data_IF_908601368832
#
_entry.id   IF_908601368832
#
_cell.length_a   1.000
_cell.length_b   1.000
_cell.length_c   1.000
_cell.angle_alpha   90.00
_cell.angle_beta   90.00
_cell.angle_gamma   90.00
#
_symmetry.space_group_name_H-M   'P 1'
#
loop_
_entity.id
_entity.type
_entity.pdbx_description
1 polymer ?
#
# COMPACT_ATOMS: atom_id res chain seq x y z
N UNK A 1 -41.59 15.42 16.19
CA UNK A 1 -40.91 14.30 15.37
C UNK A 1 -41.03 14.28 13.95
N UNK A 2 -40.22 14.78 13.43
CA UNK A 2 -40.51 15.16 11.82
C UNK A 2 -40.01 13.98 10.99
N UNK A 3 -40.94 13.00 10.46
CA UNK A 3 -40.64 11.51 9.72
C UNK A 3 -39.25 12.40 8.63
N UNK A 4 -38.53 11.70 8.90
CA UNK A 4 -36.97 11.73 8.40
C UNK A 4 -37.46 10.38 7.02
N UNK A 5 -37.75 11.10 5.80
CA UNK A 5 -38.04 9.98 4.61
C UNK A 5 -37.23 9.06 4.63
N UNK A 6 -36.69 7.93 4.39
CA UNK A 6 -36.37 7.11 4.25
C UNK A 6 -35.18 7.29 2.96
N UNK A 7 -33.80 7.40 2.60
CA UNK A 7 -32.67 7.91 1.39
C UNK A 7 -33.17 6.84 0.52
N UNK A 8 -33.92 7.46 -0.40
CA UNK A 8 -33.98 7.30 -2.16
C UNK A 8 -33.22 5.57 -2.26
N UNK A 9 -32.09 5.39 -2.05
CA UNK A 9 -31.21 4.29 -2.22
C UNK A 9 -31.41 3.14 -1.53
N UNK A 10 -31.83 1.98 -2.12
CA UNK A 10 -31.78 0.64 -1.98
C UNK A 10 -30.42 0.43 -1.38
N UNK A 11 -30.24 -0.11 0.14
CA UNK A 11 -29.33 -0.87 0.60
C UNK A 11 -29.01 -2.43 0.10
N UNK A 12 -28.56 -1.89 -1.40
CA UNK A 12 -28.12 -3.56 -1.86
C UNK A 12 -26.85 -3.70 -0.70
N UNK A 13 -27.33 -4.87 0.16
CA UNK A 13 -26.13 -5.58 0.54
C UNK A 13 -24.99 -6.19 -0.38
N UNK A 14 -24.08 -5.15 -0.58
CA UNK A 14 -22.55 -4.92 -1.34
C UNK A 14 -22.19 -6.11 -1.40
N UNK A 15 -22.12 -6.83 -0.47
CA UNK A 15 -21.22 -7.99 -0.38
C UNK A 15 -22.23 -9.33 -0.09
N UNK A 16 -23.06 -10.77 -1.40
CA UNK A 16 -22.84 -11.65 -0.66
C UNK A 16 -22.47 -12.25 0.09
N UNK A 17 -22.60 -12.71 1.42
CA UNK A 17 -21.56 -13.03 2.35
C UNK A 17 -20.29 -14.04 1.63
N UNK A 18 -19.49 -13.79 1.29
CA UNK A 18 -18.44 -15.13 0.57
C UNK A 18 -18.59 -16.34 1.11
N UNK A 19 -19.26 -17.07 0.67
CA UNK A 19 -19.22 -18.40 1.04
C UNK A 19 -18.19 -19.09 1.13
N UNK A 20 -17.93 -19.68 2.42
CA UNK A 20 -16.27 -20.44 2.76
C UNK A 20 -16.18 -21.08 1.76
N UNK A 21 -14.60 -20.99 1.07
CA UNK A 21 -14.73 -21.90 -0.18
C UNK A 21 -15.05 -20.65 -1.68
N UNK A 22 -15.71 -19.72 -1.20
CA UNK A 22 -15.56 -19.27 -2.81
C UNK A 22 -14.37 -18.71 -3.52
N UNK A 23 -13.30 -18.83 -2.78
CA UNK A 23 -11.93 -18.79 -3.01
C UNK A 23 -11.24 -20.24 -3.34
N UNK A 24 -11.87 -21.68 -2.95
CA UNK A 24 -11.61 -22.36 -3.74
C UNK A 24 -11.51 -23.02 -5.21
N UNK A 25 -10.17 -22.82 -5.57
CA UNK A 25 -10.08 -23.21 -7.17
C UNK A 25 -9.55 -21.75 -7.84
N UNK A 26 -9.35 -20.76 -6.95
CA UNK A 26 -8.53 -19.20 -7.67
C UNK A 26 -7.23 -19.85 -7.11
N UNK A 27 -6.28 -20.36 -7.79
CA UNK A 27 -4.82 -20.15 -7.65
C UNK A 27 -4.89 -18.71 -7.64
N UNK A 28 -3.52 -18.61 -6.50
CA UNK A 28 -2.80 -17.73 -6.20
C UNK A 28 -2.41 -17.19 -7.38
N UNK A 29 -2.54 -15.86 -8.19
CA UNK A 29 -1.84 -15.28 -8.99
C UNK A 29 -0.54 -15.45 -8.95
N UNK A 30 -0.23 -16.50 -9.74
CA UNK A 30 1.30 -16.32 -9.73
C UNK A 30 1.76 -15.69 -11.49
N UNK A 31 2.39 -14.79 -10.89
CA UNK A 31 2.89 -13.85 -11.76
C UNK A 31 3.66 -15.33 -12.80
N UNK A 32 4.24 -15.44 -13.77
CA UNK A 32 4.85 -16.39 -14.56
C UNK A 32 6.20 -15.10 -14.73
N UNK A 33 7.26 -16.15 -14.61
CA UNK A 33 8.73 -15.48 -14.82
C UNK A 33 8.34 -14.51 -16.22
N UNK A 34 7.93 -14.99 -17.26
CA UNK A 34 8.05 -14.00 -18.41
C UNK A 34 7.51 -12.66 -18.33
N UNK A 35 6.34 -12.73 -17.35
CA UNK A 35 5.67 -11.39 -17.13
C UNK A 35 6.36 -10.63 -15.92
N UNK A 36 6.83 -11.06 -14.99
CA UNK A 36 7.69 -11.13 -14.09
C UNK A 36 8.87 -9.98 -14.86
N UNK A 37 9.83 -10.68 -15.65
CA UNK A 37 11.21 -10.14 -16.67
C UNK A 37 10.54 -8.98 -17.32
N UNK A 38 9.36 -8.98 -18.30
CA UNK A 38 8.48 -7.93 -18.96
C UNK A 38 8.48 -6.34 -18.09
N UNK A 39 8.08 -7.02 -17.06
CA UNK A 39 7.72 -5.57 -16.19
C UNK A 39 8.77 -5.47 -15.14
N UNK A 40 10.20 -6.25 -15.58
CA UNK A 40 11.42 -5.83 -14.66
C UNK A 40 11.11 -6.24 -13.26
N UNK A 41 10.68 -6.95 -12.81
CA UNK A 41 10.08 -7.66 -11.44
C UNK A 41 11.00 -8.79 -11.01
N UNK A 42 11.69 -8.86 -10.05
CA UNK A 42 11.86 -7.90 -8.98
C UNK A 42 12.73 -6.91 -9.40
N UNK A 43 12.79 -5.73 -9.20
CA UNK A 43 13.51 -4.62 -9.62
C UNK A 43 14.99 -4.77 -9.19
N UNK A 44 15.73 -4.24 -9.79
CA UNK A 44 17.03 -4.19 -9.62
C UNK A 44 17.83 -3.99 -8.69
N UNK A 45 18.04 -4.55 -7.01
CA UNK A 45 18.93 -3.85 -6.27
C UNK A 45 19.95 -3.20 -6.22
N UNK A 46 19.63 -2.04 -6.16
CA UNK A 46 21.77 -1.40 -5.59
C UNK A 46 22.50 -2.10 -4.86
N UNK A 47 23.80 -1.68 -5.46
CA UNK A 47 24.66 -2.61 -4.62
C UNK A 47 25.17 -2.74 -3.20
N UNK A 48 24.75 -1.37 -3.09
CA UNK A 48 25.05 -0.91 -1.35
C UNK A 48 23.61 -1.09 -0.77
N UNK A 49 22.40 -2.12 -1.26
CA UNK A 49 21.21 -1.94 -0.51
C UNK A 49 21.03 -2.31 0.21
N UNK A 50 22.14 -3.52 1.39
CA UNK A 50 21.55 -3.59 2.78
C UNK A 50 21.67 -2.31 3.79
N UNK A 51 23.14 -1.67 3.62
CA UNK A 51 23.24 -0.42 4.08
C UNK A 51 22.80 0.82 4.03
N UNK A 52 21.91 0.98 2.75
CA UNK A 52 20.90 1.90 2.18
C UNK A 52 19.55 1.44 3.15
N UNK A 53 19.39 0.45 2.85
CA UNK A 53 17.75 0.29 3.73
C UNK A 53 17.69 0.46 5.32
N UNK A 54 18.94 0.43 5.71
CA UNK A 54 19.20 -0.27 7.66
C UNK A 54 19.22 1.60 7.59
N UNK A 55 20.00 2.53 6.57
CA UNK A 55 19.91 3.92 7.04
C UNK A 55 18.75 4.50 6.63
N UNK A 56 17.82 3.73 5.69
CA UNK A 56 16.81 4.61 5.76
C UNK A 56 15.71 4.33 6.71
N UNK A 57 15.93 3.17 7.09
CA UNK A 57 15.07 2.53 8.44
C UNK A 57 15.49 3.42 9.23
N UNK A 58 16.68 3.84 9.75
CA UNK A 58 17.49 4.79 10.93
C UNK A 58 16.74 6.27 11.23
N UNK A 59 16.83 6.60 9.48
CA UNK A 59 15.95 8.15 8.91
C UNK A 59 14.87 8.08 9.47
N UNK A 60 14.12 7.07 9.15
CA UNK A 60 12.46 7.13 9.11
C UNK A 60 12.44 6.77 10.45
N UNK A 61 12.72 6.07 11.43
CA UNK A 61 13.30 6.10 12.81
C UNK A 61 13.14 7.55 13.52
N UNK A 62 14.24 7.77 12.72
CA UNK A 62 14.44 9.45 14.12
C UNK A 62 13.68 10.82 13.41
N UNK A 63 12.66 10.67 12.14
CA UNK A 63 11.69 11.73 11.13
C UNK A 63 10.63 11.58 12.02
N UNK A 64 9.94 9.98 11.90
CA UNK A 64 8.59 9.60 12.76
C UNK A 64 8.62 8.91 14.02
N UNK A 65 8.64 9.53 15.09
CA UNK A 65 8.40 8.85 16.38
C UNK A 65 7.29 8.04 16.74
N UNK A 66 6.23 8.21 16.04
CA UNK A 66 5.18 7.10 15.70
C UNK A 66 5.83 5.80 15.30
N UNK A 67 6.44 5.69 14.50
CA UNK A 67 7.10 4.58 13.56
C UNK A 67 7.44 3.91 14.85
N UNK A 68 8.40 4.62 15.38
CA UNK A 68 9.33 4.08 16.72
C UNK A 68 8.23 3.11 17.59
N UNK A 69 6.86 4.01 18.11
CA UNK A 69 6.27 3.97 19.08
C UNK A 69 5.32 2.71 18.89
N UNK A 70 5.02 2.81 17.62
CA UNK A 70 4.77 1.23 16.56
C UNK A 70 5.05 -0.06 16.91
N UNK A 71 6.42 0.20 16.77
CA UNK A 71 7.35 -1.18 16.59
C UNK A 71 7.23 -1.51 17.69
N UNK A 72 7.35 -0.40 19.34
CA UNK A 72 7.65 -1.25 20.65
C UNK A 72 6.48 -1.80 21.09
N UNK A 73 4.87 -0.57 20.62
CA UNK A 73 3.99 -0.90 21.54
C UNK A 73 3.02 -2.04 21.24
N UNK A 74 3.27 -2.51 19.98
CA UNK A 74 2.36 -3.93 20.01
C UNK A 74 2.77 -5.05 20.80
N UNK A 75 1.46 -5.04 21.20
CA UNK A 75 1.48 -6.57 22.16
C UNK A 75 0.66 -8.36 21.64
N UNK A 76 0.49 -8.31 20.11
CA UNK A 76 0.27 -9.19 19.44
C UNK A 76 -1.26 -9.72 19.99
N UNK A 77 -1.80 -8.57 20.51
CA UNK A 77 -3.70 -9.18 20.63
C UNK A 77 -4.80 -9.67 19.60
N UNK A 78 -4.20 -9.45 18.73
CA UNK A 78 -4.75 -9.66 17.16
C UNK A 78 -5.99 -9.30 16.79
N UNK A 79 -6.25 -7.75 17.24
CA UNK A 79 -7.62 -7.06 17.65
C UNK A 79 -7.80 -6.49 15.89
N UNK A 80 -6.42 -6.58 15.50
CA UNK A 80 -6.94 -6.20 14.05
C UNK A 80 -7.08 -7.30 12.87
N UNK A 81 -6.58 -8.66 13.33
CA UNK A 81 -6.50 -9.78 12.43
C UNK A 81 -7.92 -9.75 11.40
N UNK A 82 -8.53 -9.50 12.43
CA UNK A 82 -10.51 -10.25 11.32
C UNK A 82 -10.32 -8.94 10.65
N UNK A 83 -9.98 -7.79 10.97
CA UNK A 83 -10.30 -6.57 10.58
C UNK A 83 -9.77 -6.25 8.58
N UNK A 84 -8.73 -6.98 8.81
CA UNK A 84 -8.04 -6.95 7.34
C UNK A 84 -8.39 -8.27 6.03
N UNK A 85 -8.83 -7.46 5.12
CA UNK A 85 -9.43 -7.67 4.25
C UNK A 85 -8.72 -9.25 3.05
N UNK A 86 -6.97 -8.46 3.28
CA UNK A 86 -6.33 -9.51 2.31
C UNK A 86 -6.08 -10.71 3.26
N UNK A 87 -6.42 -10.47 4.32
CA UNK A 87 -6.81 -11.78 5.70
C UNK A 87 -7.80 -12.78 5.25
N UNK A 88 -8.67 -11.81 5.26
CA UNK A 88 -9.71 -12.64 5.16
C UNK A 88 -10.36 -13.25 3.88
N UNK A 89 -9.36 -12.76 2.85
CA UNK A 89 -9.39 -13.25 1.30
C UNK A 89 -8.84 -14.60 0.96
N UNK A 90 -7.42 -14.18 1.68
CA UNK A 90 -5.71 -15.27 1.10
C UNK A 90 -5.74 -16.31 2.36
N UNK A 91 -6.75 -15.92 3.44
CA UNK A 91 -6.13 -16.82 4.28
C UNK A 91 -4.51 -17.01 4.89
N UNK A 92 -3.74 -16.24 4.46
CA UNK A 92 -2.41 -16.32 4.83
C UNK A 92 -2.25 -15.60 5.86
N UNK A 93 -1.61 -16.44 6.94
CA UNK A 93 -1.66 -15.80 8.36
C UNK A 93 -0.19 -14.35 8.03
N UNK A 94 0.48 -14.30 7.32
CA UNK A 94 1.05 -13.42 6.79
C UNK A 94 0.77 -12.00 6.67
N UNK A 95 -0.49 -12.39 5.70
CA UNK A 95 -1.60 -11.01 5.53
C UNK A 95 -2.18 -10.16 6.94
N UNK A 96 -2.33 -10.96 7.81
CA UNK A 96 -2.50 -10.10 9.64
C UNK A 96 -1.63 -9.23 9.35
N UNK A 97 -2.42 -8.16 9.46
CA UNK A 97 -1.96 -6.18 10.13
C UNK A 97 -0.69 -6.81 11.01
N UNK A 98 -0.39 -7.33 12.80
CA UNK A 98 0.71 -8.09 13.29
C UNK A 98 1.30 -8.50 12.56
N UNK A 99 1.06 -9.61 11.58
CA UNK A 99 2.47 -10.26 11.10
C UNK A 99 2.90 -9.78 9.94
N UNK A 100 2.32 -8.34 9.58
CA UNK A 100 3.25 -7.52 8.20
C UNK A 100 3.81 -7.05 9.10
N UNK A 101 3.18 -6.01 10.72
CA UNK A 101 4.03 -5.69 11.27
C UNK A 101 5.24 -5.92 11.96
N UNK A 102 5.51 -7.24 12.41
CA UNK A 102 6.40 -8.24 12.50
C UNK A 102 7.55 -8.16 11.65
N UNK A 103 7.38 -8.45 10.26
CA UNK A 103 8.31 -8.59 9.14
C UNK A 103 9.35 -7.12 9.25
N UNK A 104 9.16 -5.86 9.71
CA UNK A 104 9.73 -4.83 9.95
C UNK A 104 10.54 -4.66 11.47
N UNK A 105 9.45 -5.08 12.53
CA UNK A 105 9.68 -5.14 13.60
C UNK A 105 10.73 -6.07 13.97
N UNK A 106 11.10 -7.22 13.16
CA UNK A 106 11.91 -8.14 13.43
C UNK A 106 13.28 -7.47 12.93
N UNK A 107 13.72 -6.70 11.64
CA UNK A 107 14.63 -5.98 11.29
C UNK A 107 15.47 -4.85 12.16
N UNK A 108 14.06 -4.42 12.45
CA UNK A 108 14.17 -2.89 13.51
C UNK A 108 14.92 -3.44 14.82
N UNK A 109 14.38 -4.46 15.36
CA UNK A 109 15.19 -5.22 17.29
C UNK A 109 16.62 -5.30 16.95
N UNK A 110 16.55 -6.22 15.69
CA UNK A 110 17.99 -6.66 15.25
C UNK A 110 19.30 -5.45 15.12
N UNK A 111 18.69 -4.18 14.84
CA UNK A 111 19.89 -3.47 14.40
C UNK A 111 19.46 -2.12 15.26
N UNK A 112 18.32 -1.87 15.77
CA UNK A 112 18.04 -0.37 16.60
C UNK A 112 17.72 -0.74 18.00
N UNK A 113 17.89 -1.85 18.56
CA UNK A 113 17.78 -2.07 20.03
C UNK A 113 18.91 -2.96 20.58
N UNK A 114 19.31 -2.63 22.28
CA UNK A 114 20.26 -3.15 22.69
C UNK A 114 20.04 -5.37 22.42
N UNK A 115 19.02 -5.59 23.04
CA UNK A 115 18.18 -6.77 23.22
C UNK A 115 18.44 -7.37 21.91
N UNK A 116 18.37 -6.98 20.79
CA UNK A 116 18.10 -7.57 19.62
C UNK A 116 19.71 -7.95 18.68
N UNK A 117 20.38 -6.64 19.43
CA UNK A 117 21.70 -7.27 19.04
C UNK A 117 22.58 -8.10 19.72
N UNK A 118 22.33 -8.38 20.89
CA UNK A 118 22.66 -9.60 21.70
C UNK A 118 22.52 -10.59 22.11
N UNK A 119 21.25 -10.57 21.91
CA UNK A 119 20.15 -12.19 21.95
C UNK A 119 18.97 -11.93 20.43
N UNK A 120 19.41 -12.04 19.26
CA UNK A 120 18.52 -11.58 18.45
C UNK A 120 17.33 -13.04 18.30
N UNK A 121 18.22 -14.05 18.82
CA UNK A 121 16.85 -15.06 18.21
C UNK A 121 15.90 -15.10 19.84
N UNK A 122 16.18 -14.82 21.00
CA UNK A 122 15.26 -14.20 22.18
C UNK A 122 14.17 -13.57 22.11
N UNK A 123 14.47 -12.31 21.07
CA UNK A 123 13.71 -11.53 20.79
C UNK A 123 13.10 -11.56 19.60
N UNK A 124 13.05 -12.67 18.77
CA UNK A 124 12.46 -12.61 17.56
C UNK A 124 13.29 -11.59 16.55
N UNK A 125 14.46 -11.36 16.54
CA UNK A 125 14.92 -10.50 15.49
C UNK A 125 15.56 -10.98 14.21
N UNK A 126 15.43 -10.51 12.97
CA UNK A 126 16.47 -10.98 12.30
C UNK A 126 16.97 -10.46 11.21
N UNK A 127 18.06 -10.80 10.84
CA UNK A 127 18.89 -10.04 9.80
C UNK A 127 18.01 -9.89 8.71
N UNK A 128 18.23 -8.99 7.98
CA UNK A 128 17.89 -8.05 6.79
C UNK A 128 18.79 -9.08 5.63
N UNK A 129 18.14 -10.01 5.27
CA UNK A 129 18.75 -10.85 4.43
C UNK A 129 18.02 -10.70 2.46
N UNK A 130 18.32 -11.22 1.26
CA UNK A 130 17.57 -10.95 0.55
C UNK A 130 16.13 -11.75 0.57
N UNK A 131 15.73 -12.78 0.93
CA UNK A 131 14.54 -13.88 1.09
C UNK A 131 13.66 -12.40 2.22
N UNK A 132 14.08 -12.08 3.56
CA UNK A 132 13.23 -10.65 3.85
C UNK A 132 13.01 -9.81 3.33
N UNK A 133 13.41 -9.23 2.50
CA UNK A 133 13.29 -8.23 1.38
C UNK A 133 12.42 -8.18 0.82
N UNK A 134 12.41 -9.66 -0.22
CA UNK A 134 11.44 -10.52 -1.02
C UNK A 134 10.16 -10.71 -0.50
N UNK A 135 10.00 -11.08 0.90
CA UNK A 135 8.71 -11.45 1.71
C UNK A 135 8.47 -10.31 2.39
N UNK A 136 9.28 -8.41 2.37
CA UNK A 136 8.96 -7.21 2.42
C UNK A 136 8.11 -6.38 1.11
N UNK A 137 8.82 -7.10 0.26
CA UNK A 137 8.06 -6.31 -1.11
C UNK A 137 6.78 -7.58 -1.51
N UNK A 138 6.45 -8.89 -1.18
CA UNK A 138 5.59 -9.27 -1.15
C UNK A 138 4.36 -8.94 0.04
N UNK A 139 4.27 -8.62 0.95
CA UNK A 139 3.26 -8.53 2.21
C UNK A 139 3.16 -7.10 2.32
N UNK A 140 4.21 -6.18 2.12
CA UNK A 140 3.82 -4.69 2.36
C UNK A 140 2.77 -4.34 0.96
N UNK A 141 3.61 -4.53 -0.34
CA UNK A 141 2.75 -4.63 -1.21
C UNK A 141 1.06 -5.10 -1.74
N UNK A 142 0.99 -5.99 -0.83
CA UNK A 142 -0.56 -6.19 -0.48
C UNK A 142 -1.45 -5.19 -0.10
N UNK A 143 -1.07 -4.89 0.86
CA UNK A 143 -1.55 -3.87 1.81
C UNK A 143 -2.24 -2.95 1.11
N UNK A 144 -3.77 -2.21 1.00
CA UNK A 144 -4.44 -1.31 0.55
C UNK A 144 -4.00 -0.03 1.11
N UNK A 145 -3.29 -0.26 2.35
CA UNK A 145 -3.73 1.09 3.27
C UNK A 145 -4.72 1.87 4.22
N UNK A 146 -5.88 0.73 3.78
CA UNK A 146 -7.36 1.02 3.75
C UNK A 146 -7.14 1.53 5.86
N UNK A 147 -6.17 1.36 6.28
CA UNK A 147 -6.49 2.08 7.86
C UNK A 147 -7.57 1.22 9.10
N UNK A 148 -8.13 -0.01 8.00
CA UNK A 148 -9.11 -0.13 8.95
C UNK A 148 -8.56 -1.46 10.45
N UNK A 149 -7.02 -1.80 10.43
CA UNK A 149 -6.44 -2.53 11.38
C UNK A 149 -5.81 -1.53 12.39
N UNK A 150 -5.96 -0.31 11.94
CA UNK A 150 -5.92 0.98 13.11
C UNK A 150 -6.32 1.67 13.85
N UNK A 151 -7.73 1.58 13.24
CA UNK A 151 -9.12 2.18 13.60
C UNK A 151 -9.64 0.92 14.94
N UNK A 152 -9.21 -0.26 15.00
CA UNK A 152 -9.30 -0.99 15.82
C UNK A 152 -8.44 -1.49 16.71
N UNK A 153 -7.43 -0.96 16.40
CA UNK A 153 -6.06 -1.35 17.57
C UNK A 153 -6.70 -0.43 18.59
N UNK A 154 -6.39 -1.13 19.88
CA UNK A 154 -6.74 -0.65 21.41
C UNK A 154 -5.37 0.06 21.28
N UNK A 155 -4.23 0.14 20.97
CA UNK A 155 -2.86 0.55 21.35
C UNK A 155 -3.10 2.28 19.77
N UNK A 156 -3.55 2.08 19.74
CA UNK A 156 -3.69 3.46 18.46
C UNK A 156 -2.30 2.86 17.37
N UNK A 157 -1.94 2.07 17.05
CA UNK A 157 -1.21 1.65 16.17
C UNK A 157 -1.37 1.52 14.76
N UNK A 158 -0.90 2.65 13.76
CA UNK A 158 -1.21 2.33 12.34
C UNK A 158 -0.10 1.47 11.61
N UNK A 159 -0.91 0.57 11.82
CA UNK A 159 0.25 0.00 10.29
C UNK A 159 0.15 -0.12 9.01
N UNK A 160 -0.95 1.12 8.57
CA UNK A 160 -0.78 1.51 7.21
C UNK A 160 0.25 2.40 7.32
N UNK A 161 1.00 3.38 8.44
CA UNK A 161 2.03 4.33 8.36
C UNK A 161 3.19 3.27 8.53
N UNK A 162 3.50 2.09 9.25
CA UNK A 162 4.32 0.95 9.02
C UNK A 162 4.78 0.52 7.71
N UNK A 163 3.80 0.19 7.00
CA UNK A 163 3.91 -0.05 5.53
C UNK A 163 4.33 0.96 4.23
N UNK A 164 3.70 1.99 4.41
CA UNK A 164 4.45 3.10 3.95
C UNK A 164 5.26 3.25 3.95
N UNK A 165 6.28 3.19 5.48
CA UNK A 165 7.59 3.06 5.67
C UNK A 165 8.49 2.50 4.85
N UNK A 166 8.08 0.93 5.14
CA UNK A 166 8.61 -0.67 4.98
C UNK A 166 8.42 -0.24 2.83
N UNK A 167 7.81 0.34 2.27
CA UNK A 167 7.77 0.83 1.12
C UNK A 167 8.54 1.55 0.16
N UNK A 168 9.04 2.60 1.51
CA UNK A 168 9.93 3.82 0.96
C UNK A 168 11.49 3.41 1.49
N UNK A 169 11.32 2.50 2.09
CA UNK A 169 12.77 1.66 2.36
C UNK A 169 13.12 0.68 1.21
N UNK A 170 11.62 -0.59 0.61
CA UNK A 170 11.74 -0.69 -0.75
C UNK A 170 12.25 -0.28 -1.70
N UNK A 171 11.78 1.00 -1.90
CA UNK A 171 11.95 1.65 -3.21
C UNK A 171 13.59 2.41 -2.94
N UNK A 172 13.92 2.96 -1.91
CA UNK A 172 15.22 3.39 -1.49
C UNK A 172 16.05 2.37 -2.08
N UNK A 173 15.92 1.13 -2.22
CA UNK A 173 17.00 0.45 -2.56
C UNK A 173 16.91 -0.46 -3.71
N UNK A 174 15.87 0.22 -4.87
CA UNK A 174 15.54 -0.36 -6.08
C UNK A 174 14.27 -1.52 -6.31
N UNK A 175 13.57 -1.87 -4.90
CA UNK A 175 12.62 -2.24 -4.64
C UNK A 175 11.43 -2.05 -5.05
N UNK A 176 11.23 -0.37 -5.20
CA UNK A 176 9.75 0.03 -5.44
C UNK A 176 8.89 -0.18 -6.19
N UNK A 177 7.92 -0.79 -5.95
CA UNK A 177 6.47 -0.71 -7.08
C UNK A 177 6.20 -0.03 -8.63
N UNK A 178 7.31 -0.89 -9.58
CA UNK A 178 7.45 -0.17 -10.93
C UNK A 178 6.11 0.79 -11.64
N UNK A 179 5.26 -0.50 -11.76
CA UNK A 179 3.95 0.51 -12.47
C UNK A 179 3.71 1.91 -11.99
N UNK A 180 3.70 1.66 -9.98
CA UNK A 180 3.54 3.12 -9.33
C UNK A 180 4.72 4.12 -9.96
N UNK A 181 5.96 3.74 -9.74
CA UNK A 181 7.31 4.50 -10.38
C UNK A 181 6.94 5.00 -11.57
N UNK A 182 6.57 4.40 -12.37
CA UNK A 182 6.38 4.54 -13.99
C UNK A 182 4.83 5.66 -14.43
N UNK A 183 4.00 5.72 -13.50
CA UNK A 183 2.46 6.24 -13.61
C UNK A 183 3.13 7.59 -13.14
N UNK A 184 4.36 7.81 -12.10
CA UNK A 184 4.62 8.84 -11.21
C UNK A 184 5.51 9.40 -12.09
N UNK A 185 6.28 8.87 -12.94
CA UNK A 185 7.40 9.15 -13.71
C UNK A 185 6.59 10.58 -15.02
N UNK A 186 5.34 9.32 -15.65
CA UNK A 186 4.80 9.79 -16.55
C UNK A 186 4.28 11.39 -15.87
N UNK A 187 3.53 11.28 -14.81
CA UNK A 187 3.03 12.71 -13.90
C UNK A 187 4.42 14.08 -14.33
N UNK A 188 5.47 13.40 -13.99
CA UNK A 188 6.84 14.27 -13.77
C UNK A 188 7.13 14.76 -15.42
N UNK A 189 7.37 13.84 -16.39
CA UNK A 189 7.61 13.88 -17.68
C UNK A 189 6.74 14.85 -18.33
N UNK A 190 5.32 14.45 -18.60
CA UNK A 190 4.54 14.31 -19.53
C UNK A 190 2.92 15.44 -19.15
N UNK A 191 2.98 15.48 -17.51
CA UNK A 191 1.98 16.73 -16.67
C UNK A 191 0.87 15.78 -16.49
N UNK A 192 0.59 14.28 -16.53
CA UNK A 192 -0.46 13.51 -16.82
C UNK A 192 -0.34 12.34 -16.52
N UNK A 193 -0.89 11.33 -15.45
CA UNK A 193 -0.56 9.37 -15.06
C UNK A 193 -0.90 8.84 -16.59
N UNK A 194 -1.90 9.64 -17.55
CA UNK A 194 -2.22 8.55 -18.25
C UNK A 194 -1.21 8.75 -19.58
N UNK A 195 -0.18 9.75 -19.22
CA UNK A 195 1.21 9.36 -20.31
C UNK A 195 0.85 10.07 -21.95
N UNK A 196 -0.54 10.86 -21.51
CA UNK A 196 -0.98 11.54 -23.26
C UNK A 196 -0.29 12.65 -23.50
N UNK A 197 0.11 12.71 -24.89
CA UNK A 197 0.80 14.40 -25.23
C UNK A 197 0.00 15.32 -25.22
N UNK A 198 -0.12 16.49 -24.65
CA UNK A 198 -0.83 17.75 -24.43
C UNK A 198 -2.19 17.57 -25.25
N UNK A 199 -1.62 17.92 -26.73
CA UNK A 199 -2.99 17.34 -27.92
C UNK A 199 -3.85 16.54 -28.03
N UNK A 200 -3.36 15.54 -27.26
CA UNK A 200 -4.39 14.47 -27.31
C UNK A 200 -5.48 14.43 -26.06
N UNK A 201 -4.72 15.10 -24.96
CA UNK A 201 -5.28 14.46 -23.97
C UNK A 201 -5.93 16.20 -23.87
N UNK A 202 -6.33 16.91 -24.43
CA UNK A 202 -7.14 18.30 -24.69
C UNK A 202 -8.44 17.53 -25.42
N UNK A 203 -7.91 17.10 -26.77
CA UNK A 203 -9.16 16.29 -27.50
C UNK A 203 -9.98 15.26 -26.80
N UNK A 204 -9.43 14.55 -25.92
CA UNK A 204 -10.34 13.72 -24.95
C UNK A 204 -10.95 14.63 -24.07
N UNK A 205 -10.70 15.29 -23.69
CA UNK A 205 -11.13 16.43 -22.70
C UNK A 205 -11.83 16.99 -23.39
N UNK A 206 -12.39 17.65 -24.92
CA UNK A 206 -13.03 18.07 -24.94
C UNK A 206 -14.14 17.22 -25.80
N UNK A 207 -14.13 15.49 -25.99
CA UNK A 207 -15.15 14.55 -26.17
C UNK A 207 -15.72 14.24 -24.98
N UNK A 208 -15.05 14.57 -23.93
CA UNK A 208 -15.59 14.34 -22.19
C UNK A 208 -16.68 14.93 -22.34
N UNK A 209 -16.70 17.00 -22.23
CA UNK A 209 -17.16 17.45 -22.67
C UNK A 209 -18.59 17.36 -23.43
N UNK A 210 -18.35 16.77 -24.93
CA UNK A 210 -19.33 16.49 -25.50
C UNK A 210 -20.41 15.76 -25.16
N UNK A 211 -19.79 14.21 -24.48
CA UNK A 211 -20.76 13.30 -23.99
C UNK A 211 -21.10 13.67 -22.39
N UNK A 212 -20.87 14.59 -21.95
CA UNK A 212 -21.32 15.03 -20.70
C UNK A 212 -22.56 15.88 -21.30
N UNK A 213 -22.43 16.53 -22.02
CA UNK A 213 -23.87 17.08 -22.81
C UNK A 213 -24.55 16.65 -23.44
N UNK A 214 -24.55 15.53 -23.79
CA UNK A 214 -25.30 14.43 -24.79
C UNK A 214 -26.05 13.77 -24.21
N UNK A 215 -25.37 13.21 -22.63
CA UNK A 215 -25.95 12.34 -21.59
C UNK A 215 -26.86 13.51 -20.41
N UNK A 216 -26.84 14.04 -19.85
CA UNK A 216 -27.08 15.46 -19.21
C UNK A 216 -27.86 16.34 -19.80
N UNK A 217 -27.43 16.97 -20.56
CA UNK A 217 -27.76 18.38 -21.56
C UNK A 217 -27.43 19.54 -20.90
N UNK A 218 -25.88 19.29 -19.84
CA UNK A 218 -25.15 20.37 -19.16
C UNK A 218 -24.37 20.40 -19.83
N UNK A 219 -24.04 22.02 -20.29
CA UNK A 219 -22.83 22.25 -20.96
C UNK A 219 -21.84 22.64 -20.04
N UNK A 220 -20.63 21.46 -19.58
CA UNK A 220 -19.18 21.43 -19.10
C UNK A 220 -18.58 22.19 -20.23
N UNK A 221 -17.52 22.74 -19.03
CA UNK A 221 -16.39 23.18 -19.82
C UNK A 221 -14.70 22.77 -19.02
N UNK A 222 -13.49 22.14 -18.97
CA UNK A 222 -12.76 21.81 -18.23
C UNK A 222 -11.96 23.14 -18.35
N UNK A 223 -11.67 23.72 -16.87
CA UNK A 223 -11.03 24.71 -16.75
C UNK A 223 -9.23 24.08 -17.09
N UNK A 224 -8.54 24.43 -18.19
CA UNK A 224 -7.36 23.49 -18.01
C UNK A 224 -6.38 24.99 -18.53
N UNK A 225 -4.94 24.87 -17.09
CA UNK A 225 -4.30 25.67 -17.14
C UNK A 225 -5.00 27.26 -16.37
N UNK A 226 -6.23 27.23 -16.07
CA UNK A 226 -7.10 28.63 -15.64
C UNK A 226 -6.79 29.22 -13.78
N UNK A 227 -6.07 29.90 -13.91
CA UNK A 227 -5.66 30.12 -12.42
C UNK A 227 -6.39 30.92 -11.88
N UNK A 228 -7.12 29.88 -10.85
CA UNK A 228 -8.27 29.87 -9.24
C UNK A 228 -8.96 29.34 -10.22
N UNK A 229 -9.40 28.65 -10.78
CA UNK A 229 -10.24 27.52 -11.73
C UNK A 229 -10.59 26.82 -9.78
N UNK A 230 -12.02 26.54 -9.70
CA UNK A 230 -12.40 25.59 -8.53
C UNK A 230 -12.42 24.25 -9.08
N UNK A 231 -11.52 23.45 -8.37
CA UNK A 231 -11.67 21.89 -9.21
C UNK A 231 -12.78 21.23 -8.20
#
# INVERSE_FOLDING_TARGET
MADVAAPPYRIIPIIPALKPGAMEGLAPFVASDKINEAIGFPGQLVDDWHDRAIAKMGELLSKYRSLKVYMDACVHCGACSDKCHYFIGTQDPKNMPVARQDLMRSVYRRYFTLPGKLFPKLVGARDLTREVLDEWYSYFNQCSECRRCSVFCPYGIDTAEVTMAAREILDSVGYGQKYSNEIIGKVHRIGNNLGLPGPALLDTLEGLEEDVKDATGIDVRFPIDVKGAEV
#
